data_IF_441609668900
#
_entry.id   IF_441609668900
#
_cell.length_a   1.000
_cell.length_b   1.000
_cell.length_c   1.000
_cell.angle_alpha   90.00
_cell.angle_beta   90.00
_cell.angle_gamma   90.00
#
_symmetry.space_group_name_H-M   'P 1'
#
loop_
_entity.id
_entity.type
_entity.pdbx_description
1 polymer ?
#
# COMPACT_ATOMS: atom_id res chain seq x y z
N UNK A 1 -10.40 3.23 4.35
CA UNK A 1 -8.90 4.07 3.23
C UNK A 1 -9.47 5.08 3.27
N UNK A 2 -8.43 6.33 3.48
CA UNK A 2 -8.74 7.43 3.54
C UNK A 2 -7.05 7.87 2.68
N UNK A 3 -8.37 8.85 1.97
CA UNK A 3 -7.09 9.47 0.78
C UNK A 3 -6.57 10.97 0.62
N UNK A 4 -5.42 11.56 1.27
CA UNK A 4 -4.91 12.76 0.92
C UNK A 4 -4.07 13.45 -0.28
N UNK A 5 -4.30 14.35 -0.86
CA UNK A 5 -3.62 14.70 -1.88
C UNK A 5 -3.24 15.71 -1.74
N UNK A 6 -1.90 16.32 -1.80
CA UNK A 6 -1.10 17.26 -2.45
C UNK A 6 -0.74 17.22 -3.33
N UNK A 7 -0.05 18.56 -3.86
CA UNK A 7 0.05 18.79 -5.26
C UNK A 7 1.09 17.69 -6.13
N UNK A 8 1.87 17.56 -5.45
CA UNK A 8 2.76 16.34 -6.02
C UNK A 8 3.31 15.06 -4.85
N UNK A 9 2.15 14.68 -4.49
CA UNK A 9 1.97 13.22 -3.18
C UNK A 9 0.41 13.03 -3.28
N UNK A 10 0.05 11.96 -3.18
CA UNK A 10 -1.09 10.99 -3.09
C UNK A 10 -0.66 10.14 -1.66
N UNK A 11 -1.28 10.68 -0.56
CA UNK A 11 -0.88 9.53 0.50
C UNK A 11 -2.48 9.25 0.82
N UNK A 12 -2.15 7.55 1.07
CA UNK A 12 -3.35 6.44 1.05
C UNK A 12 -2.62 5.71 2.15
N UNK A 13 -4.07 6.03 3.23
CA UNK A 13 -4.31 5.58 4.58
C UNK A 13 -5.16 4.14 4.49
N UNK A 14 -4.63 3.15 4.99
CA UNK A 14 -5.47 1.78 4.83
C UNK A 14 -5.24 1.39 5.78
N UNK A 15 -6.99 0.98 6.27
CA UNK A 15 -7.72 0.46 7.76
C UNK A 15 -8.43 -0.64 7.22
N UNK A 16 -7.63 -2.20 7.18
CA UNK A 16 -8.37 -3.28 6.86
C UNK A 16 -8.50 -4.05 7.94
N UNK A 17 -9.47 -4.15 8.54
CA UNK A 17 -9.88 -4.98 9.78
C UNK A 17 -10.33 -6.66 9.50
N UNK A 18 -11.09 -6.43 8.08
CA UNK A 18 -11.51 -7.46 7.49
C UNK A 18 -11.84 -7.75 5.90
N UNK A 19 -11.13 -8.42 5.09
CA UNK A 19 -10.86 -8.39 4.01
C UNK A 19 -12.64 -8.28 2.71
N UNK A 20 -12.73 -9.05 3.40
CA UNK A 20 -14.13 -9.85 2.56
C UNK A 20 -15.63 -9.20 2.55
N UNK A 21 -15.15 -8.80 3.89
CA UNK A 21 -16.58 -7.30 3.93
C UNK A 21 -15.71 -6.43 3.25
N UNK A 22 -14.77 -5.72 2.61
CA UNK A 22 -14.26 -4.25 2.15
C UNK A 22 -13.72 -4.37 1.11
N UNK A 23 -13.79 -5.41 -0.19
CA UNK A 23 -12.71 -6.07 -1.17
C UNK A 23 -13.32 -4.91 -1.96
N UNK A 24 -15.22 -5.41 -2.69
CA UNK A 24 -15.33 -4.47 -3.86
C UNK A 24 -14.91 -2.82 -3.87
N UNK A 25 -15.36 -2.24 -2.92
CA UNK A 25 -14.68 -0.74 -2.16
C UNK A 25 -13.68 -0.25 -2.41
N UNK A 26 -12.97 -0.80 -2.16
CA UNK A 26 -11.08 -1.36 -2.08
C UNK A 26 -10.85 -1.20 -3.34
N UNK A 27 -10.88 -2.17 -4.01
CA UNK A 27 -10.75 -2.27 -5.24
C UNK A 27 -10.94 -0.78 -6.79
N UNK A 28 -12.21 -0.73 -6.14
CA UNK A 28 -12.80 0.73 -6.78
C UNK A 28 -12.39 2.14 -6.37
N UNK A 29 -11.83 2.15 -5.05
CA UNK A 29 -10.89 3.08 -4.95
C UNK A 29 -9.61 3.29 -4.86
N UNK A 30 -8.76 1.68 -5.31
CA UNK A 30 -7.20 1.73 -5.52
C UNK A 30 -7.01 2.01 -7.56
N UNK A 31 -8.39 1.44 -8.45
CA UNK A 31 -8.33 1.86 -9.84
C UNK A 31 -8.05 3.40 -9.82
N UNK A 32 -9.32 3.81 -8.67
CA UNK A 32 -9.18 5.38 -8.83
C UNK A 32 -8.14 6.41 -8.46
N UNK A 33 -7.03 5.79 -7.45
CA UNK A 33 -6.16 5.90 -7.23
C UNK A 33 -4.80 5.75 -8.04
N UNK A 34 -4.80 4.82 -8.50
CA UNK A 34 -3.96 4.53 -10.08
C UNK A 34 -4.53 5.36 -11.08
N UNK A 35 -5.59 5.96 -11.67
CA UNK A 35 -6.07 6.74 -12.88
C UNK A 35 -5.73 8.05 -12.18
N UNK A 36 -5.29 8.81 -10.84
CA UNK A 36 -5.17 9.82 -10.81
C UNK A 36 -3.51 10.33 -10.26
N UNK A 37 -2.39 9.08 -10.56
CA UNK A 37 -1.46 9.14 -10.11
C UNK A 37 -0.26 9.44 -11.44
N UNK A 38 -0.84 9.64 -12.24
CA UNK A 38 0.46 9.98 -13.21
C UNK A 38 1.02 11.06 -12.89
N UNK A 39 2.57 10.67 -12.84
CA UNK A 39 3.52 11.41 -12.80
C UNK A 39 3.35 12.02 -11.49
N UNK A 40 3.17 11.53 -10.14
CA UNK A 40 2.55 12.14 -8.39
C UNK A 40 3.18 11.00 -7.77
N UNK A 41 3.62 11.41 -7.05
CA UNK A 41 4.63 10.37 -5.95
C UNK A 41 3.17 9.74 -4.90
N UNK A 42 3.74 8.45 -4.14
CA UNK A 42 2.61 7.91 -3.81
C UNK A 42 2.89 7.37 -2.16
N UNK A 43 2.40 7.70 -1.23
CA UNK A 43 2.73 7.23 0.27
C UNK A 43 1.70 5.99 0.59
N UNK A 44 1.90 5.03 0.41
CA UNK A 44 0.84 4.16 0.76
C UNK A 44 1.14 4.11 2.81
N UNK A 45 0.38 4.24 3.62
CA UNK A 45 0.18 3.95 4.83
C UNK A 45 -0.38 2.42 5.10
N UNK A 46 -0.03 1.25 5.69
CA UNK A 46 -0.45 0.16 5.64
C UNK A 46 -0.33 -0.42 7.58
N UNK A 47 -0.16 0.66 8.38
CA UNK A 47 0.14 0.59 9.47
C UNK A 47 -1.36 -0.21 10.62
N UNK A 48 -2.05 0.02 10.08
CA UNK A 48 -3.52 0.06 10.33
C UNK A 48 -4.37 -1.51 9.68
N UNK A 49 -3.62 -2.50 8.83
CA UNK A 49 -3.66 -3.62 8.03
C UNK A 49 -3.68 -4.02 9.55
N UNK A 50 -4.97 -4.85 9.93
CA UNK A 50 -5.07 -6.26 10.44
C UNK A 50 -5.02 -7.74 9.84
N UNK A 51 -5.79 -7.92 8.57
CA UNK A 51 -6.15 -8.47 7.03
C UNK A 51 -4.66 -9.28 7.22
N UNK A 52 -3.68 -10.02 7.09
CA UNK A 52 -2.72 -10.48 6.78
C UNK A 52 -2.90 -11.93 6.15
N UNK A 53 -4.30 -12.06 5.08
CA UNK A 53 -4.32 -12.83 4.45
C UNK A 53 -3.52 -12.95 2.79
N UNK A 54 -3.59 -13.74 2.31
CA UNK A 54 -2.95 -14.16 0.61
C UNK A 54 -3.84 -13.27 -0.06
N UNK A 55 -5.07 -13.27 0.20
CA UNK A 55 -6.35 -12.88 -0.75
C UNK A 55 -5.53 -10.59 -0.36
N UNK A 56 -5.27 -9.95 0.84
CA UNK A 56 -4.83 -8.75 0.93
C UNK A 56 -3.90 -8.92 0.44
N UNK A 57 -2.72 -9.50 0.36
CA UNK A 57 -1.14 -9.02 0.31
C UNK A 57 -1.64 -8.83 -1.50
N UNK A 58 -2.54 -10.24 -2.26
CA UNK A 58 -2.24 -9.83 -4.04
C UNK A 58 -3.06 -8.63 -3.85
N UNK A 59 -3.88 -8.06 -3.44
CA UNK A 59 -4.25 -6.75 -4.01
C UNK A 59 -3.67 -6.09 -3.64
N UNK A 60 -2.71 -5.61 -2.51
CA UNK A 60 -2.05 -4.69 -2.89
C UNK A 60 -1.00 -5.06 -4.13
N UNK A 61 -0.23 -6.04 -4.04
CA UNK A 61 0.30 -6.33 -5.50
C UNK A 61 0.24 -6.05 -6.52
N UNK A 62 -1.42 -6.07 -6.82
CA UNK A 62 -1.96 -5.85 -7.88
C UNK A 62 -1.99 -4.43 -7.96
N UNK A 63 -2.24 -3.46 -7.13
CA UNK A 63 -2.35 -2.08 -7.11
C UNK A 63 -1.21 -1.76 -7.21
N UNK A 64 -0.05 -2.07 -6.59
CA UNK A 64 1.44 -1.67 -6.92
C UNK A 64 2.23 -1.64 -8.13
N UNK A 65 1.84 -2.70 -8.82
CA UNK A 65 2.27 -3.01 -10.17
C UNK A 65 1.92 -2.60 -10.87
N UNK A 66 0.49 -1.92 -10.82
CA UNK A 66 -0.48 -1.16 -12.02
C UNK A 66 0.26 0.79 -11.48
N UNK A 67 0.83 0.66 -10.46
CA UNK A 67 1.63 1.86 -9.92
C UNK A 67 3.09 2.16 -10.72
N UNK A 68 3.89 0.78 -10.99
CA UNK A 68 4.93 0.71 -11.69
C UNK A 68 5.29 1.27 -12.76
N UNK A 69 4.65 1.14 -13.83
CA UNK A 69 4.82 2.01 -14.95
C UNK A 69 4.27 3.70 -15.12
N UNK A 70 4.14 4.25 -14.23
CA UNK A 70 3.84 5.80 -13.88
C UNK A 70 4.88 6.11 -13.29
N UNK A 71 5.89 7.31 -13.98
CA UNK A 71 6.86 8.02 -13.41
C UNK A 71 6.99 8.37 -12.03
N UNK A 72 6.66 7.57 -11.01
CA UNK A 72 6.12 7.92 -9.73
C UNK A 72 7.52 7.15 -8.75
N UNK A 73 7.46 8.08 -7.66
CA UNK A 73 8.13 7.66 -6.62
C UNK A 73 6.72 6.82 -5.41
N UNK A 74 6.90 5.57 -5.20
CA UNK A 74 5.93 4.69 -4.33
C UNK A 74 7.00 4.83 -2.79
N UNK A 75 6.18 5.05 -2.06
CA UNK A 75 6.89 4.59 -0.22
C UNK A 75 5.93 3.88 0.34
N UNK A 76 5.92 3.01 0.85
CA UNK A 76 5.33 2.09 2.02
C UNK A 76 5.65 2.58 3.11
N UNK A 77 4.63 2.69 4.27
CA UNK A 77 5.13 2.92 5.95
C UNK A 77 3.94 1.05 5.94
N UNK A 78 5.09 0.83 6.39
CA UNK A 78 4.45 -0.79 7.24
C UNK A 78 5.01 -1.29 8.30
N UNK A 79 4.01 -2.04 9.18
CA UNK A 79 4.72 -3.10 10.08
C UNK A 79 5.44 -3.91 9.58
N UNK A 80 6.49 -4.54 10.59
CA UNK A 80 7.48 -5.66 10.11
C UNK A 80 6.53 -6.74 9.46
N UNK A 81 5.50 -7.41 10.08
CA UNK A 81 4.76 -8.56 9.59
C UNK A 81 3.95 -8.47 8.29
N UNK A 82 3.88 -7.37 7.38
CA UNK A 82 2.90 -6.92 6.48
C UNK A 82 4.32 -6.82 5.66
N UNK A 83 5.58 -5.84 5.88
CA UNK A 83 6.66 -6.16 5.25
C UNK A 83 6.98 -6.70 4.48
N UNK A 84 7.02 -8.12 5.75
CA UNK A 84 7.32 -9.49 5.37
C UNK A 84 6.51 -9.99 4.01
N UNK A 85 4.86 -10.14 4.56
CA UNK A 85 4.42 -10.47 3.60
C UNK A 85 4.44 -10.02 2.18
N UNK A 86 4.69 -8.60 2.42
CA UNK A 86 4.71 -7.74 0.58
C UNK A 86 5.99 -8.76 -0.17
N UNK A 87 7.37 -8.82 0.62
CA UNK A 87 8.57 -9.46 0.52
C UNK A 87 8.39 -10.58 -0.20
N UNK A 88 7.22 -11.73 0.26
CA UNK A 88 7.33 -13.54 0.15
C UNK A 88 6.80 -12.62 -1.33
N UNK A 89 5.86 -12.21 -1.45
CA UNK A 89 5.42 -12.13 -2.73
C UNK A 89 6.10 -10.81 -4.19
N UNK A 90 7.04 -10.85 -3.68
CA UNK A 90 8.31 -10.23 -4.69
C UNK A 90 8.32 -9.06 -5.30
N UNK A 91 6.86 -8.32 -4.25
CA UNK A 91 6.86 -6.49 -4.46
C UNK A 91 7.92 -5.65 -3.82
N UNK A 92 9.05 -6.26 -2.96
CA UNK A 92 10.16 -5.73 -2.82
C UNK A 92 10.66 -4.77 -4.03
N UNK A 93 10.69 -5.48 -5.21
CA UNK A 93 11.57 -5.08 -6.36
C UNK A 93 11.04 -4.33 -7.10
N UNK A 94 10.00 -3.65 -6.48
CA UNK A 94 9.01 -2.48 -6.96
C UNK A 94 8.93 -1.22 -6.68
N UNK A 95 9.91 -1.19 -5.45
CA UNK A 95 9.43 -0.08 -4.24
C UNK A 95 10.73 0.43 -4.41
N UNK A 96 10.99 1.70 -5.03
CA UNK A 96 12.24 2.33 -4.89
C UNK A 96 12.62 2.75 -2.90
N UNK A 97 11.50 2.96 -2.23
CA UNK A 97 12.07 3.42 -0.78
C UNK A 97 10.60 2.40 -0.09
N UNK A 98 11.38 1.99 1.44
CA UNK A 98 10.38 0.81 2.34
C UNK A 98 10.51 1.22 3.57
N UNK A 99 10.22 1.99 4.68
CA UNK A 99 10.03 2.30 5.89
C UNK A 99 9.30 1.27 6.35
N UNK A 100 9.82 0.77 6.93
CA UNK A 100 9.37 -0.44 8.19
C UNK A 100 9.26 0.85 9.57
N UNK A 101 7.63 0.71 9.86
CA UNK A 101 8.09 1.29 11.14
C UNK A 101 7.96 0.18 12.56
N UNK A 102 9.10 0.38 13.12
CA UNK A 102 9.35 -0.63 13.90
C UNK A 102 9.00 0.25 15.26
N UNK A 103 7.51 -0.32 15.79
CA UNK A 103 6.49 0.28 16.29
C UNK A 103 7.95 -0.89 17.70
N UNK A 104 9.16 -0.25 18.25
CA UNK A 104 9.70 -1.07 18.97
C UNK A 104 9.38 -1.89 20.02
N UNK A 105 9.07 -3.22 19.89
CA UNK A 105 9.72 -4.03 21.21
C UNK A 105 10.48 -3.67 21.86
N UNK A 106 11.15 -2.36 22.73
CA UNK A 106 11.86 -2.46 23.38
C UNK A 106 11.93 -3.56 24.43
N UNK A 107 13.05 -4.56 24.21
CA UNK A 107 14.08 -4.98 25.13
C UNK A 107 12.95 -6.15 25.38
#
# INVERSE_FOLDING_TARGET
MIVYKKPDEIAVVFEIKDFESTNEKLKKNLLRIVQMSENINITLDLQKIQDLSVSTFSLFASFLYSLKNKDNEIKILAEQEIMNGLKQIGIGKLLKSMEVNDNGIGS
#
